data_IF_722667261370
#
_entry.id   IF_722667261370
#
_cell.length_a   1.000
_cell.length_b   1.000
_cell.length_c   1.000
_cell.angle_alpha   90.00
_cell.angle_beta   90.00
_cell.angle_gamma   90.00
#
_symmetry.space_group_name_H-M   'P 1'
#
loop_
_entity.id
_entity.type
_entity.pdbx_description
1 polymer ?
#
# COMPACT_ATOMS: atom_id res chain seq x y z
N UNK A 1 26.32 5.12 9.72
CA UNK A 1 26.30 6.66 9.83
C UNK A 1 26.34 7.50 8.13
N UNK A 2 26.44 6.46 7.29
CA UNK A 2 26.42 6.49 5.19
C UNK A 2 25.11 6.86 4.94
N UNK A 3 24.30 6.05 6.01
CA UNK A 3 22.74 5.30 5.06
C UNK A 3 21.90 6.64 5.28
N UNK A 4 22.15 7.71 6.42
CA UNK A 4 20.80 8.80 6.86
C UNK A 4 21.56 10.21 6.12
N UNK A 5 22.37 10.30 5.81
CA UNK A 5 23.17 11.14 4.65
C UNK A 5 22.03 11.49 3.24
N UNK A 6 21.44 10.48 2.79
CA UNK A 6 20.97 10.17 1.68
C UNK A 6 19.51 10.45 1.08
N UNK A 7 18.72 10.06 2.94
CA UNK A 7 17.32 10.68 2.77
C UNK A 7 16.67 12.11 3.48
N UNK A 8 17.43 12.64 4.00
CA UNK A 8 17.39 14.41 4.25
C UNK A 8 18.78 14.94 3.80
N UNK A 9 18.12 15.67 2.45
CA UNK A 9 19.08 16.83 1.79
C UNK A 9 19.37 18.03 2.29
N UNK A 10 19.69 17.88 3.45
CA UNK A 10 20.68 19.12 4.00
C UNK A 10 21.73 19.78 3.63
N UNK A 11 21.07 21.01 2.73
CA UNK A 11 22.27 22.19 2.19
C UNK A 11 22.73 22.44 3.29
N UNK A 12 24.17 22.25 3.30
CA UNK A 12 24.89 23.58 3.86
C UNK A 12 25.01 24.21 3.30
N UNK A 13 25.21 25.71 3.87
CA UNK A 13 24.93 26.96 3.74
C UNK A 13 26.52 27.34 3.46
N UNK A 14 27.40 27.48 2.53
CA UNK A 14 28.60 27.76 2.42
C UNK A 14 28.55 29.35 2.35
N UNK A 15 28.80 30.30 3.27
CA UNK A 15 29.49 31.27 3.55
C UNK A 15 30.10 31.76 1.83
N UNK A 16 29.73 32.76 1.38
CA UNK A 16 29.61 33.81 0.36
C UNK A 16 31.03 34.46 1.10
N UNK A 17 32.22 34.82 0.79
CA UNK A 17 32.97 35.56 1.03
C UNK A 17 33.20 35.86 -0.81
N UNK A 18 32.57 37.15 -1.14
CA UNK A 18 32.92 37.78 -2.19
C UNK A 18 35.06 37.88 -2.30
N UNK A 19 34.87 37.83 -3.31
CA UNK A 19 36.27 38.27 -3.94
C UNK A 19 36.22 38.38 -5.65
N UNK A 20 36.03 39.54 -5.98
CA UNK A 20 36.23 40.57 -7.43
C UNK A 20 37.45 39.60 -8.49
N UNK A 21 36.97 38.75 -9.09
CA UNK A 21 38.15 38.27 -10.31
C UNK A 21 37.32 38.84 -11.81
N UNK A 22 38.19 39.20 -12.54
CA UNK A 22 37.78 39.49 -14.18
C UNK A 22 36.88 38.09 -14.67
N UNK A 23 35.86 38.70 -15.94
CA UNK A 23 35.11 37.49 -16.86
C UNK A 23 35.58 37.19 -17.58
N UNK A 24 36.99 35.93 -17.50
CA UNK A 24 37.21 35.34 -18.47
C UNK A 24 37.79 34.05 -17.53
N UNK A 25 36.98 34.05 -16.18
CA UNK A 25 37.48 32.51 -15.19
C UNK A 25 35.95 32.01 -15.15
N UNK A 26 35.36 33.28 -14.80
CA UNK A 26 33.58 32.67 -15.22
C UNK A 26 33.01 31.90 -16.16
N UNK A 27 33.51 31.88 -17.29
CA UNK A 27 33.23 30.61 -18.27
C UNK A 27 34.00 29.74 -18.03
N UNK A 28 35.32 29.36 -17.72
CA UNK A 28 35.70 28.42 -17.60
C UNK A 28 35.49 27.72 -16.11
N UNK A 29 35.32 28.39 -15.13
CA UNK A 29 34.63 27.44 -14.15
C UNK A 29 33.15 27.37 -14.13
N UNK A 30 32.42 27.83 -15.40
CA UNK A 30 30.91 27.69 -15.50
C UNK A 30 31.12 25.99 -16.47
N UNK A 31 32.03 26.19 -17.22
CA UNK A 31 32.06 24.85 -17.93
C UNK A 31 33.02 23.59 -17.31
N UNK A 32 33.76 23.95 -16.05
CA UNK A 32 34.05 22.89 -15.16
C UNK A 32 32.60 22.26 -14.24
N UNK A 33 31.99 23.20 -13.83
CA UNK A 33 31.11 23.34 -13.13
C UNK A 33 29.88 22.09 -14.28
N UNK A 34 29.39 22.65 -15.45
CA UNK A 34 29.17 22.06 -16.33
C UNK A 34 29.10 20.27 -16.46
N UNK A 35 31.03 20.43 -16.43
CA UNK A 35 31.76 18.87 -16.64
C UNK A 35 31.24 17.65 -15.55
N UNK A 36 31.27 18.28 -14.16
CA UNK A 36 31.56 17.75 -12.82
C UNK A 36 30.16 17.47 -12.65
N UNK A 37 28.72 18.27 -13.05
CA UNK A 37 27.52 17.46 -13.05
C UNK A 37 27.00 16.52 -14.06
N UNK A 38 27.56 16.79 -15.21
CA UNK A 38 27.60 15.29 -15.86
C UNK A 38 28.28 14.20 -15.75
N UNK A 39 29.48 14.23 -15.09
CA UNK A 39 30.25 13.18 -14.68
C UNK A 39 29.42 12.31 -13.32
N UNK A 40 28.83 13.60 -12.15
CA UNK A 40 28.28 13.30 -11.09
C UNK A 40 26.81 12.46 -11.31
N UNK A 41 26.55 13.14 -12.86
CA UNK A 41 25.40 12.45 -13.06
C UNK A 41 25.18 11.24 -13.83
N UNK A 42 26.36 10.84 -14.42
CA UNK A 42 26.82 9.61 -15.01
C UNK A 42 27.08 8.52 -14.05
N UNK A 43 27.93 8.79 -12.55
CA UNK A 43 28.26 8.11 -11.77
C UNK A 43 26.84 7.30 -11.09
N UNK A 44 25.88 8.70 -10.71
CA UNK A 44 24.91 8.20 -9.91
C UNK A 44 23.83 7.47 -11.24
N UNK A 45 24.29 7.64 -12.37
CA UNK A 45 23.52 6.35 -13.43
C UNK A 45 24.06 5.14 -13.12
N UNK A 46 25.17 4.89 -12.71
CA UNK A 46 25.87 3.49 -12.74
C UNK A 46 25.82 3.31 -11.63
N UNK A 47 25.94 3.62 -10.27
CA UNK A 47 25.38 3.11 -8.94
C UNK A 47 23.82 3.38 -9.03
N UNK A 48 22.95 3.59 -10.04
CA UNK A 48 21.68 3.20 -9.84
C UNK A 48 21.40 1.93 -10.87
N UNK A 49 22.48 1.67 -11.50
CA UNK A 49 22.63 0.70 -12.40
C UNK A 49 22.94 -0.60 -11.69
N UNK A 50 23.97 -0.61 -10.65
CA UNK A 50 24.36 -1.17 -9.75
C UNK A 50 23.56 -1.36 -8.51
N UNK A 51 23.12 -0.43 -8.21
CA UNK A 51 21.71 -1.23 -7.02
C UNK A 51 20.42 -2.22 -7.84
N UNK A 52 19.97 -1.67 -9.04
CA UNK A 52 19.27 -2.65 -9.87
C UNK A 52 19.82 -3.40 -10.14
N UNK A 53 20.62 -4.05 -10.63
CA UNK A 53 21.25 -5.48 -10.40
C UNK A 53 21.18 -5.84 -9.26
N UNK A 54 21.96 -5.65 -8.36
CA UNK A 54 21.69 -5.93 -6.80
C UNK A 54 20.23 -6.19 -6.35
N UNK A 55 19.53 -5.63 -6.43
CA UNK A 55 18.16 -6.09 -6.43
C UNK A 55 17.30 -7.20 -7.03
N UNK A 56 17.63 -7.51 -8.70
CA UNK A 56 17.57 -8.53 -9.36
C UNK A 56 18.04 -9.51 -8.48
N UNK A 57 19.51 -9.59 -8.12
CA UNK A 57 19.76 -10.82 -7.57
C UNK A 57 19.39 -11.18 -6.49
N UNK A 58 19.37 -9.87 -5.47
CA UNK A 58 18.35 -10.50 -3.91
C UNK A 58 16.97 -10.98 -4.50
N UNK A 59 16.05 -10.73 -5.01
CA UNK A 59 14.22 -11.22 -5.96
C UNK A 59 15.08 -12.78 -6.41
N UNK A 60 16.00 -12.85 -6.85
CA UNK A 60 16.64 -14.57 -7.41
C UNK A 60 17.00 -15.21 -6.51
N UNK A 61 17.38 -14.80 -4.98
CA UNK A 61 18.06 -15.29 -4.38
C UNK A 61 17.03 -16.45 -3.07
N UNK A 62 15.93 -16.48 -2.94
CA UNK A 62 15.24 -16.82 -2.31
C UNK A 62 15.67 -18.66 -2.14
N UNK A 63 15.83 -19.49 -1.39
CA UNK A 63 15.96 -20.53 -1.36
C UNK A 63 15.20 -21.86 -1.96
N UNK A 64 14.31 -21.61 -3.13
CA UNK A 64 13.43 -22.42 -4.12
C UNK A 64 13.63 -21.77 -5.45
N UNK A 65 14.97 -20.82 -5.67
CA UNK A 65 14.98 -20.56 -7.72
C UNK A 65 15.75 -21.42 -8.04
N UNK A 66 17.00 -21.56 -7.20
CA UNK A 66 18.21 -22.57 -7.51
C UNK A 66 17.93 -23.74 -8.16
N UNK A 67 16.89 -24.31 -8.47
CA UNK A 67 16.77 -25.47 -9.13
C UNK A 67 15.22 -25.27 -10.19
N UNK A 68 14.44 -24.14 -9.79
CA UNK A 68 13.43 -23.68 -10.88
C UNK A 68 13.36 -22.03 -11.49
N UNK A 69 13.67 -22.08 -12.83
CA UNK A 69 13.95 -20.54 -13.52
C UNK A 69 12.48 -20.04 -13.44
N UNK A 70 11.23 -20.67 -13.71
CA UNK A 70 9.94 -20.33 -13.45
C UNK A 70 9.85 -19.79 -12.40
N UNK A 71 10.16 -20.33 -11.15
CA UNK A 71 10.06 -19.76 -10.07
C UNK A 71 10.77 -18.28 -9.90
N UNK A 72 11.87 -18.09 -10.30
CA UNK A 72 12.40 -16.76 -10.25
C UNK A 72 11.80 -15.79 -11.11
N UNK A 73 10.76 -16.43 -12.60
CA UNK A 73 9.85 -15.19 -13.36
C UNK A 73 8.82 -15.45 -12.21
N UNK A 74 7.71 -16.04 -11.81
CA UNK A 74 6.82 -15.54 -11.03
C UNK A 74 7.18 -14.50 -9.71
N UNK A 75 8.39 -15.10 -9.15
CA UNK A 75 8.57 -14.26 -7.89
C UNK A 75 8.20 -12.67 -8.37
N UNK A 76 9.31 -12.36 -9.53
CA UNK A 76 9.61 -11.03 -10.55
C UNK A 76 8.71 -10.77 -10.39
N UNK A 77 7.42 -11.50 -11.02
CA UNK A 77 5.84 -10.78 -11.31
C UNK A 77 5.58 -10.38 -10.42
N UNK A 78 5.30 -11.65 -9.02
CA UNK A 78 4.31 -10.62 -7.89
C UNK A 78 5.03 -9.77 -7.45
N UNK A 79 6.69 -9.86 -7.33
CA UNK A 79 7.18 -8.43 -6.75
C UNK A 79 6.82 -7.05 -7.12
N UNK A 80 6.85 -7.12 -8.54
CA UNK A 80 6.54 -5.89 -9.65
C UNK A 80 5.04 -5.76 -8.96
N UNK A 81 4.36 -6.29 -9.55
CA UNK A 81 2.79 -6.50 -8.75
C UNK A 81 2.20 -5.20 -7.48
N UNK A 82 3.28 -6.44 -6.36
CA UNK A 82 3.30 -6.10 -5.34
C UNK A 82 3.35 -4.13 -5.19
N UNK A 83 4.73 -3.83 -5.24
CA UNK A 83 4.79 -2.66 -6.16
C UNK A 83 4.24 -2.06 -6.45
N UNK A 84 3.41 -1.91 -7.49
CA UNK A 84 2.58 -1.15 -8.38
C UNK A 84 1.15 -0.97 -7.55
N UNK A 85 1.00 -2.10 -6.73
CA UNK A 85 -0.31 -2.17 -5.85
C UNK A 85 -0.21 -1.43 -4.42
N UNK A 86 1.02 -1.78 -4.37
CA UNK A 86 1.52 -0.41 -2.89
C UNK A 86 1.52 0.92 -3.63
N UNK A 87 1.69 1.56 -4.96
CA UNK A 87 1.90 2.85 -5.26
C UNK A 87 0.28 2.96 -5.76
N UNK A 88 -0.15 2.43 -6.26
CA UNK A 88 -1.83 2.57 -6.72
C UNK A 88 -2.58 2.80 -5.37
N UNK A 89 -2.74 1.86 -4.23
CA UNK A 89 -3.13 2.13 -2.98
C UNK A 89 -2.81 3.17 -2.07
N UNK A 90 -1.81 4.12 -2.66
CA UNK A 90 -0.82 5.39 -1.98
C UNK A 90 -0.85 4.78 -0.66
N UNK A 91 0.07 3.21 -0.41
CA UNK A 91 0.72 2.81 0.84
C UNK A 91 2.39 3.37 0.56
N UNK A 92 2.67 3.28 -1.23
CA UNK A 92 3.75 3.88 -1.30
C UNK A 92 3.94 5.10 -2.04
N UNK A 93 5.02 6.73 -2.09
CA UNK A 93 4.76 7.21 -3.12
C UNK A 93 5.58 6.76 -4.34
N UNK A 94 5.82 7.36 -5.45
CA UNK A 94 6.71 7.09 -6.49
C UNK A 94 8.02 7.25 -6.18
N UNK A 95 8.76 7.79 -5.29
CA UNK A 95 10.13 8.21 -5.01
C UNK A 95 10.27 6.96 -4.53
N UNK A 96 9.29 5.88 -3.13
CA UNK A 96 9.06 4.69 -2.25
C UNK A 96 9.44 5.21 -1.14
N UNK A 97 8.93 6.31 -0.66
CA UNK A 97 8.31 6.82 1.09
C UNK A 97 7.36 5.93 0.84
N UNK A 98 6.72 5.44 1.63
CA UNK A 98 5.62 5.01 2.31
C UNK A 98 4.85 6.44 2.90
N UNK A 99 3.81 6.31 2.39
CA UNK A 99 2.38 7.62 2.30
C UNK A 99 1.58 7.64 4.28
N UNK A 100 1.61 8.53 4.48
CA UNK A 100 1.10 9.13 5.69
C UNK A 100 0.12 8.07 6.31
N UNK A 101 -0.68 7.19 6.34
CA UNK A 101 -1.39 6.46 7.04
C UNK A 101 -0.63 5.26 6.76
N UNK A 102 -0.14 4.88 6.14
CA UNK A 102 0.53 3.36 5.46
C UNK A 102 1.68 3.33 6.29
N UNK A 103 2.36 4.31 6.49
CA UNK A 103 3.55 4.18 7.52
C UNK A 103 3.44 3.61 9.04
N UNK A 104 2.32 4.58 9.09
CA UNK A 104 1.83 4.31 10.67
C UNK A 104 1.52 3.24 10.72
N UNK A 105 0.11 2.53 9.63
CA UNK A 105 -0.19 1.12 9.94
C UNK A 105 0.70 -0.16 9.60
N UNK A 106 1.68 0.17 8.53
CA UNK A 106 2.36 -1.16 8.51
C UNK A 106 3.43 -1.32 9.88
N UNK A 107 4.19 0.07 11.17
CA UNK A 107 4.49 -0.33 11.91
C UNK A 107 3.30 -0.82 13.40
N UNK A 108 2.05 -0.65 13.07
CA UNK A 108 0.90 -1.64 13.94
C UNK A 108 0.72 -3.07 13.69
N UNK A 109 1.08 -3.36 12.98
CA UNK A 109 0.86 -5.16 12.63
C UNK A 109 1.76 -5.50 11.39
N UNK A 110 3.00 -5.48 11.55
CA UNK A 110 4.00 -6.52 10.09
C UNK A 110 3.88 -7.73 9.80
N UNK A 111 3.08 -8.48 10.17
CA UNK A 111 2.54 -9.66 9.56
C UNK A 111 1.04 -9.89 9.19
N UNK A 112 -0.05 -8.86 8.98
CA UNK A 112 -1.40 -9.00 8.33
C UNK A 112 -1.56 -8.10 7.82
N UNK A 113 -2.20 -8.74 6.61
CA UNK A 113 -2.99 -8.80 5.44
C UNK A 113 -4.16 -7.48 5.82
N UNK A 114 -4.79 -7.68 7.06
CA UNK A 114 -5.50 -6.41 7.24
C UNK A 114 -4.82 -5.11 7.59
N UNK A 115 -3.46 -4.81 7.43
CA UNK A 115 -2.89 -3.22 7.63
C UNK A 115 -3.83 -2.52 6.08
N UNK A 116 -3.50 -3.02 5.18
CA UNK A 116 -3.56 -2.72 4.04
C UNK A 116 -5.43 -2.41 4.15
N UNK A 117 -6.30 -3.27 4.46
CA UNK A 117 -7.56 -2.96 5.07
C UNK A 117 -7.94 -1.75 5.86
N UNK A 118 -6.88 -1.33 6.90
CA UNK A 118 -6.70 -0.47 8.23
C UNK A 118 -6.49 0.98 7.56
N UNK A 119 -5.55 0.52 6.34
CA UNK A 119 -5.13 2.24 5.81
C UNK A 119 -6.60 2.40 4.66
N UNK A 120 -6.54 1.69 4.03
CA UNK A 120 -7.80 1.96 3.29
C UNK A 120 -9.41 2.55 3.69
N UNK A 121 -9.36 2.16 5.15
CA UNK A 121 -10.85 2.95 6.40
C UNK A 121 -10.12 4.22 6.61
N UNK A 122 -9.21 4.25 7.10
CA UNK A 122 -8.41 5.73 7.36
C UNK A 122 -8.60 6.38 6.33
N UNK A 123 -7.69 6.40 4.85
CA UNK A 123 -7.97 7.11 3.91
C UNK A 123 -9.20 7.87 3.43
N UNK A 124 -10.15 6.67 3.36
CA UNK A 124 -11.80 6.85 3.19
C UNK A 124 -12.67 7.62 4.08
N UNK A 125 -11.97 8.13 5.35
CA UNK A 125 -12.46 9.05 6.11
C UNK A 125 -13.48 8.06 7.28
N UNK A 126 -13.84 6.79 6.72
CA UNK A 126 -14.86 6.16 8.13
C UNK A 126 -15.26 6.01 9.26
N UNK A 127 -13.74 5.81 9.69
CA UNK A 127 -13.07 5.95 11.05
C UNK A 127 -13.57 7.67 11.15
N UNK A 128 -13.60 8.66 11.11
CA UNK A 128 -13.61 9.86 11.23
C UNK A 128 -15.27 10.00 11.33
N UNK A 129 -15.65 9.42 10.32
CA UNK A 129 -16.93 9.33 10.13
C UNK A 129 -17.94 8.94 10.90
N UNK A 130 -16.83 7.84 11.81
CA UNK A 130 -18.37 6.80 12.71
C UNK A 130 -17.50 8.14 13.99
N UNK A 131 -16.66 8.71 13.62
CA UNK A 131 -16.50 9.68 15.75
C UNK A 131 -17.40 11.03 15.75
N UNK A 132 -17.54 11.49 14.04
CA UNK A 132 -18.53 12.62 14.02
C UNK A 132 -19.94 12.39 14.22
N UNK A 133 -20.26 11.03 13.78
CA UNK A 133 -21.72 10.64 14.26
C UNK A 133 -22.01 10.45 15.36
N UNK A 134 -20.87 9.75 16.15
CA UNK A 134 -20.73 9.74 17.73
C UNK A 134 -20.32 10.65 18.34
N UNK A 135 -20.40 11.82 17.90
CA UNK A 135 -19.98 13.42 18.98
C UNK A 135 -20.71 14.11 19.43
N UNK A 136 -20.47 14.88 20.62
CA UNK A 136 -21.48 15.60 21.26
C UNK A 136 -22.26 16.58 20.33
N UNK A 137 -21.26 16.82 19.41
CA UNK A 137 -22.25 17.99 18.54
C UNK A 137 -23.18 17.90 17.81
N UNK A 138 -23.19 16.41 17.76
CA UNK A 138 -24.50 15.88 17.44
C UNK A 138 -25.89 16.06 17.89
N UNK A 139 -25.96 16.40 18.99
CA UNK A 139 -26.78 16.57 20.02
C UNK A 139 -27.48 18.32 20.13
N UNK A 140 -28.48 18.38 19.21
CA UNK A 140 -28.93 19.43 19.00
C UNK A 140 -29.64 20.54 20.08
N UNK A 141 -29.43 19.60 20.89
CA UNK A 141 -29.72 20.61 22.04
C UNK A 141 -28.89 20.71 23.50
N UNK A 142 -27.51 21.16 23.14
CA UNK A 142 -26.66 21.47 24.28
C UNK A 142 -27.15 21.26 25.95
N UNK A 143 -28.29 22.15 26.46
CA UNK A 143 -29.11 21.71 27.43
C UNK A 143 -29.05 20.55 28.54
N UNK A 144 -29.36 19.40 27.18
CA UNK A 144 -29.74 18.02 27.52
C UNK A 144 -28.28 16.91 27.38
N UNK A 145 -27.12 17.71 27.57
CA UNK A 145 -26.01 17.11 27.25
C UNK A 145 -25.55 16.77 29.04
N UNK A 146 -26.19 16.05 29.73
CA UNK A 146 -25.72 15.14 30.95
C UNK A 146 -24.67 14.31 30.67
N UNK A 147 -24.00 14.02 31.78
CA UNK A 147 -23.14 13.17 32.17
C UNK A 147 -23.36 11.72 31.88
N UNK A 148 -24.42 11.51 31.66
CA UNK A 148 -24.89 9.51 31.42
C UNK A 148 -25.36 9.84 30.08
N UNK A 149 -25.31 10.63 29.20
CA UNK A 149 -25.38 10.97 27.20
C UNK A 149 -23.99 11.23 27.60
N UNK A 150 -23.36 12.19 27.51
CA UNK A 150 -21.89 11.91 27.20
C UNK A 150 -21.36 10.25 27.10
N UNK A 151 -21.34 9.85 28.08
CA UNK A 151 -21.25 8.23 28.36
C UNK A 151 -21.80 6.97 27.43
N UNK A 152 -23.21 7.78 27.03
CA UNK A 152 -24.00 6.46 26.16
C UNK A 152 -22.97 7.48 24.74
N UNK A 153 -23.11 8.36 24.12
CA UNK A 153 -22.11 8.61 22.96
C UNK A 153 -20.86 7.96 22.76
N UNK A 154 -20.24 8.25 23.84
CA UNK A 154 -18.61 7.42 24.30
C UNK A 154 -19.00 5.59 24.02
N UNK A 155 -19.38 5.31 24.29
CA UNK A 155 -19.99 3.97 24.97
C UNK A 155 -20.46 3.73 23.19
N UNK A 156 -21.68 3.95 22.71
CA UNK A 156 -21.60 3.87 21.36
C UNK A 156 -20.62 3.86 20.06
N UNK A 157 -19.73 4.90 20.51
CA UNK A 157 -18.30 5.26 19.20
C UNK A 157 -17.54 4.28 19.68
N UNK A 158 -17.56 3.79 20.66
CA UNK A 158 -15.93 2.77 21.32
C UNK A 158 -16.28 1.35 20.94
N UNK A 159 -17.91 1.40 21.12
CA UNK A 159 -18.57 -0.20 20.33
C UNK A 159 -18.38 0.18 18.65
N UNK A 160 -18.69 0.95 18.34
CA UNK A 160 -18.68 1.02 16.82
C UNK A 160 -16.98 0.55 15.67
N UNK A 161 -16.43 1.46 16.59
CA UNK A 161 -14.69 1.36 16.52
C UNK A 161 -14.08 -0.10 16.85
N UNK A 162 -14.42 -0.75 17.92
CA UNK A 162 -14.54 -1.94 18.37
C UNK A 162 -14.94 -2.67 17.39
N UNK A 163 -15.75 -2.74 17.46
CA UNK A 163 -16.76 -3.84 15.86
C UNK A 163 -15.87 -3.42 14.69
N UNK A 164 -15.33 -2.23 14.45
CA UNK A 164 -14.20 -2.32 13.13
C UNK A 164 -13.09 -3.30 13.32
N UNK A 165 -12.59 -3.28 14.22
CA UNK A 165 -11.18 -3.04 14.56
C UNK A 165 -11.43 -4.88 14.99
N UNK A 166 -12.09 -5.28 15.44
CA UNK A 166 -12.47 -6.64 16.10
C UNK A 166 -12.75 -7.83 15.03
N UNK A 167 -13.55 -6.90 13.93
CA UNK A 167 -13.73 -8.04 11.86
C UNK A 167 -12.10 -7.28 11.30
N UNK A 168 -11.34 -6.63 11.68
CA UNK A 168 -10.43 -6.43 11.33
C UNK A 168 -8.80 -7.25 11.15
N UNK A 169 -9.21 -7.65 12.66
CA UNK A 169 -7.51 -8.03 13.40
C UNK A 169 -7.71 -9.52 14.46
N UNK A 170 -6.63 -10.34 13.99
CA UNK A 170 -6.97 -11.77 14.71
C UNK A 170 -8.20 -12.68 14.75
N UNK A 171 -8.60 -12.32 13.56
CA UNK A 171 -10.21 -13.68 13.06
C UNK A 171 -9.84 -14.64 13.05
N UNK A 172 -10.40 -15.66 14.07
CA UNK A 172 -10.31 -17.26 13.90
C UNK A 172 -11.40 -17.53 13.13
N UNK A 173 -11.50 -17.94 11.56
CA UNK A 173 -12.54 -18.49 10.99
C UNK A 173 -12.77 -19.64 11.59
N UNK A 174 -14.59 -19.48 11.23
CA UNK A 174 -14.86 -20.91 12.02
C UNK A 174 -15.39 -21.97 11.02
N UNK A 175 -15.34 -22.78 11.44
CA UNK A 175 -15.67 -24.12 10.48
C UNK A 175 -16.97 -23.80 10.30
N UNK A 176 -17.58 -24.27 8.78
CA UNK A 176 -18.80 -23.83 8.32
C UNK A 176 -20.55 -24.74 9.37
N UNK A 177 -19.98 -25.50 9.86
CA UNK A 177 -20.83 -26.30 10.74
C UNK A 177 -21.18 -25.60 11.83
N UNK A 178 -19.73 -24.81 12.55
CA UNK A 178 -20.11 -23.92 13.94
C UNK A 178 -20.41 -22.55 13.34
N UNK A 179 -20.08 -22.46 12.31
CA UNK A 179 -20.90 -20.91 11.68
C UNK A 179 -22.36 -21.10 11.81
N UNK A 180 -22.99 -22.18 11.14
CA UNK A 180 -24.69 -22.45 10.70
C UNK A 180 -25.10 -22.62 12.57
N UNK A 181 -24.28 -23.11 13.14
CA UNK A 181 -24.98 -23.39 14.63
C UNK A 181 -24.94 -22.14 15.29
N UNK A 182 -24.01 -21.26 15.35
CA UNK A 182 -23.96 -20.03 15.60
C UNK A 182 -24.62 -18.76 14.93
N UNK A 183 -24.79 -18.57 13.85
CA UNK A 183 -26.46 -18.10 13.21
C UNK A 183 -27.44 -18.75 13.84
N UNK A 184 -27.78 -20.18 14.53
CA UNK A 184 -28.85 -20.54 15.06
C UNK A 184 -29.06 -20.23 16.40
N UNK A 185 -27.97 -19.61 16.72
CA UNK A 185 -27.98 -18.89 18.25
C UNK A 185 -27.52 -20.09 19.22
N UNK A 186 -27.34 -21.25 18.66
CA UNK A 186 -26.82 -22.95 19.19
C UNK A 186 -25.48 -22.87 19.99
N UNK A 187 -24.32 -21.92 19.87
CA UNK A 187 -23.24 -21.86 20.15
C UNK A 187 -22.84 -21.98 21.41
N UNK A 188 -22.51 -23.02 21.65
CA UNK A 188 -22.17 -23.51 23.65
C UNK A 188 -21.29 -22.68 24.10
N UNK A 189 -19.91 -22.27 23.38
CA UNK A 189 -18.53 -21.76 23.79
C UNK A 189 -18.76 -20.46 24.00
N UNK A 190 -17.76 -19.98 25.26
CA UNK A 190 -17.90 -18.68 25.17
C UNK A 190 -16.68 -17.21 23.90
N UNK A 191 -17.12 -17.84 23.43
CA UNK A 191 -16.61 -17.24 22.47
C UNK A 191 -16.99 -16.11 21.72
N UNK A 192 -16.90 -15.20 20.97
CA UNK A 192 -17.63 -13.81 20.81
C UNK A 192 -18.30 -14.07 19.55
N UNK A 193 -19.05 -14.30 18.49
CA UNK A 193 -19.51 -14.32 17.08
C UNK A 193 -19.21 -12.85 16.59
N UNK A 194 -18.68 -12.97 15.94
CA UNK A 194 -18.33 -11.06 15.38
C UNK A 194 -19.32 -11.41 14.10
N UNK A 195 -19.91 -10.75 13.00
CA UNK A 195 -20.97 -10.92 11.88
C UNK A 195 -20.23 -9.37 11.52
N UNK A 196 -20.17 -9.47 10.03
CA UNK A 196 -19.84 -8.12 9.10
C UNK A 196 -20.61 -7.24 9.11
N UNK A 197 -21.94 -7.65 9.56
CA UNK A 197 -23.04 -6.57 9.20
C UNK A 197 -22.91 -5.62 10.80
N UNK A 198 -21.76 -5.63 11.76
CA UNK A 198 -22.12 -5.23 12.99
C UNK A 198 -20.96 -4.48 12.83
N UNK A 199 -20.36 -4.32 11.65
CA UNK A 199 -18.95 -3.42 11.23
C UNK A 199 -19.59 -1.97 10.85
N UNK A 200 -20.86 -2.04 9.93
CA UNK A 200 -21.55 -0.75 9.63
C UNK A 200 -21.18 -0.72 8.34
N UNK A 201 -22.38 -0.08 7.28
CA UNK A 201 -22.26 -0.43 6.01
C UNK A 201 -21.56 0.06 5.35
N UNK A 202 -21.05 1.51 5.81
CA UNK A 202 -19.75 2.19 5.20
C UNK A 202 -18.15 1.10 5.18
N UNK A 203 -18.15 0.65 6.25
CA UNK A 203 -16.86 0.24 6.49
C UNK A 203 -16.80 -0.90 5.84
N UNK A 204 -17.57 -1.70 5.38
CA UNK A 204 -17.91 -3.07 5.17
C UNK A 204 -17.72 -2.64 3.20
N UNK A 205 -18.49 -1.44 3.02
CA UNK A 205 -18.64 -1.23 1.41
C UNK A 205 -17.23 -0.95 1.12
N UNK A 206 -16.20 0.14 2.17
CA UNK A 206 -14.77 0.58 1.86
C UNK A 206 -14.26 -1.00 1.91
N UNK A 207 -14.39 -1.81 2.43
CA UNK A 207 -13.12 -3.14 2.67
C UNK A 207 -13.57 -3.85 1.15
N UNK A 208 -14.82 -4.01 0.47
CA UNK A 208 -15.37 -4.63 -0.37
C UNK A 208 -15.05 -3.57 -2.08
N UNK A 209 -14.63 -2.41 -1.43
CA UNK A 209 -14.45 -1.56 -3.13
C UNK A 209 -13.14 -2.19 -2.93
N UNK A 210 -12.27 -2.19 -1.92
CA UNK A 210 -10.55 -2.05 -1.54
C UNK A 210 -10.06 -3.39 -2.08
N UNK A 211 -10.87 -4.38 -1.50
CA UNK A 211 -10.43 -5.64 -2.50
C UNK A 211 -10.88 -5.97 -4.06
N UNK A 212 -12.50 -5.60 -4.32
CA UNK A 212 -12.56 -5.29 -5.32
C UNK A 212 -11.22 -4.76 -6.49
N UNK A 213 -10.74 -3.41 -5.83
CA UNK A 213 -9.80 -2.74 -6.30
C UNK A 213 -8.81 -3.69 -6.57
N UNK A 214 -7.91 -4.54 -5.29
CA UNK A 214 -6.91 -5.27 -5.45
C UNK A 214 -6.84 -6.57 -6.86
N UNK A 215 -7.87 -7.04 -6.39
CA UNK A 215 -8.47 -8.24 -7.73
C UNK A 215 -8.32 -7.70 -8.96
N UNK A 216 -9.54 -6.45 -9.24
CA UNK A 216 -8.70 -6.12 -10.29
C UNK A 216 -7.84 -5.66 -10.44
N UNK A 217 -6.46 -5.40 -10.53
CA UNK A 217 -5.29 -4.82 -10.61
C UNK A 217 -4.66 -5.96 -10.79
N UNK A 218 -4.91 -7.15 -10.03
CA UNK A 218 -3.85 -8.77 -10.17
C UNK A 218 -3.85 -9.31 -11.39
N UNK A 219 -5.56 -9.14 -11.61
CA UNK A 219 -6.22 -9.65 -13.11
C UNK A 219 -5.56 -9.07 -13.67
N UNK A 220 -5.75 -7.44 -14.29
CA UNK A 220 -5.22 -6.67 -15.25
C UNK A 220 -3.72 -6.88 -15.65
N UNK A 221 -2.92 -6.79 -13.96
CA UNK A 221 -1.82 -7.18 -14.56
C UNK A 221 -1.09 -8.72 -14.97
N UNK A 222 -1.74 -9.38 -14.46
CA UNK A 222 -1.68 -11.19 -15.31
C UNK A 222 -2.17 -10.83 -16.66
N UNK A 223 -3.12 -10.19 -16.80
CA UNK A 223 -3.48 -10.37 -18.23
C UNK A 223 -2.42 -9.64 -19.09
N UNK A 224 -2.23 -8.42 -18.65
CA UNK A 224 -0.75 -7.84 -19.36
C UNK A 224 0.44 -8.58 -19.67
N UNK A 225 0.85 -9.25 -18.47
CA UNK A 225 1.91 -10.30 -18.61
C UNK A 225 1.55 -11.50 -19.34
N UNK A 226 0.57 -11.91 -19.27
CA UNK A 226 0.26 -13.29 -20.40
C UNK A 226 0.69 -12.56 -22.33
N UNK A 227 -0.11 -11.41 -22.00
CA UNK A 227 -0.40 -11.07 -23.44
C UNK A 227 1.55 -10.55 -24.12
N UNK A 228 2.09 -9.78 -23.08
CA UNK A 228 3.86 -9.80 -23.60
C UNK A 228 4.37 -11.32 -23.70
N UNK A 229 4.01 -12.02 -22.81
CA UNK A 229 5.19 -13.50 -23.52
C UNK A 229 4.09 -14.49 -23.87
N UNK A 230 2.84 -14.26 -24.43
CA UNK A 230 2.20 -14.86 -25.52
C UNK A 230 2.81 -14.58 -27.00
N UNK A 231 3.35 -13.04 -27.24
CA UNK A 231 4.02 -12.95 -28.47
C UNK A 231 4.78 -13.26 -28.45
N UNK A 232 5.71 -14.11 -27.18
CA UNK A 232 7.52 -14.14 -27.22
C UNK A 232 7.17 -15.96 -27.94
N UNK A 233 5.75 -16.58 -27.24
CA UNK A 233 5.57 -17.90 -28.10
C UNK A 233 5.47 -18.06 -28.56
N UNK A 234 4.97 -16.97 -29.74
CA UNK A 234 4.09 -16.59 -31.25
C UNK A 234 5.24 -17.69 -32.32
N UNK A 235 5.26 -18.76 -32.18
CA UNK A 235 5.74 -19.81 -33.49
C UNK A 235 4.00 -20.10 -33.90
N UNK A 236 3.11 -19.45 -32.72
CA UNK A 236 1.77 -19.97 -32.75
C UNK A 236 1.15 -19.39 -31.73
N UNK A 237 -0.29 -18.72 -32.20
CA UNK A 237 -0.95 -17.86 -31.60
C UNK A 237 -1.91 -18.78 -30.81
N UNK A 238 -1.46 -19.08 -29.38
CA UNK A 238 -2.27 -19.24 -28.35
C UNK A 238 -3.40 -18.84 -28.11
N UNK A 239 -4.48 -19.72 -28.18
CA UNK A 239 -5.94 -19.08 -27.76
C UNK A 239 -5.91 -18.39 -26.60
N UNK A 240 -5.42 -18.33 -25.64
CA UNK A 240 -5.21 -17.55 -24.27
C UNK A 240 -5.03 -16.33 -24.54
N UNK A 241 -3.95 -16.04 -25.41
CA UNK A 241 -3.45 -14.81 -25.82
C UNK A 241 -5.10 -13.48 -26.40
N UNK A 242 -5.86 -14.60 -27.33
CA UNK A 242 -7.09 -13.86 -28.19
C UNK A 242 -8.31 -13.80 -26.82
N UNK A 243 -8.45 -14.97 -26.09
CA UNK A 243 -9.10 -14.32 -24.63
C UNK A 243 -8.86 -13.27 -23.58
N UNK A 244 -7.24 -13.27 -23.30
CA UNK A 244 -6.87 -12.31 -22.65
C UNK A 244 -7.18 -10.59 -23.14
N UNK A 245 -6.98 -10.43 -24.11
CA UNK A 245 -6.96 -9.14 -25.19
C UNK A 245 -8.67 -8.95 -25.30
N UNK A 246 -9.66 -9.74 -25.13
CA UNK A 246 -10.98 -9.66 -25.17
C UNK A 246 -11.39 -9.00 -23.80
N UNK A 247 -10.99 -10.13 -22.72
CA UNK A 247 -11.39 -9.50 -21.47
C UNK A 247 -10.85 -7.85 -20.93
N UNK A 248 -9.52 -8.22 -21.52
CA UNK A 248 -9.31 -6.58 -21.30
C UNK A 248 -10.49 -5.31 -21.98
N UNK A 249 -11.13 -5.70 -23.01
CA UNK A 249 -11.61 -4.81 -23.52
C UNK A 249 -13.29 -4.84 -23.01
N UNK A 250 -13.59 -5.83 -21.98
CA UNK A 250 -14.44 -5.97 -21.25
C UNK A 250 -14.63 -4.83 -20.14
N UNK A 251 -12.62 -4.90 -19.48
CA UNK A 251 -12.93 -4.21 -18.37
C UNK A 251 -12.42 -3.21 -17.96
N UNK A 252 -12.10 -2.11 -19.27
CA UNK A 252 -11.68 -1.39 -19.27
C UNK A 252 -12.46 -0.10 -19.40
#
# INVERSE_FOLDING_TARGET
RLALRYAYGVSEEVEEKEADFSGTTAAAISNTAAQARERAAKEAAADREAVLAGAQRLLRLPFLVVQQPAAAEQQALHFRFSMEYLVRTGMLARDGSACDPAGLVAHLCYTESAVFALAALLRSGVLEDIVKTHSEDQVADKSKLTKQVKERITAARDQALLSVFCNLFERLPLHPRQAAQARRGQFRTSKVVLTADEMGVSALRELQRHNSRAVALFSRYLLAYVLAHSGEAAEGESEGARNARALLAQHS
#
